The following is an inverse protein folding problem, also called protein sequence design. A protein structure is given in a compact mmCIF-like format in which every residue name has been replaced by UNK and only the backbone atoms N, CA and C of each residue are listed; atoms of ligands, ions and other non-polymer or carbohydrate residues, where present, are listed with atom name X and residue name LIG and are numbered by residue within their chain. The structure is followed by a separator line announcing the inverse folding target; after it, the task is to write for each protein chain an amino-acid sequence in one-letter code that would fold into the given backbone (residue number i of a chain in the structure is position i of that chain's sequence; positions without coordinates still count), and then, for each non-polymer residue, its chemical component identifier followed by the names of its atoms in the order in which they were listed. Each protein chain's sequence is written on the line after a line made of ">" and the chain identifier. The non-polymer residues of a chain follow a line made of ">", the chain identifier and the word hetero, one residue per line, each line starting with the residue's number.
data_IF_987301493643
#
_entry.id   IF_987301493643
#
_cell.length_a   1.000
_cell.length_b   1.000
_cell.length_c   1.000
_cell.angle_alpha   90.00
_cell.angle_beta   90.00
_cell.angle_gamma   90.00
#
_symmetry.space_group_name_H-M   'P 1'
#
loop_
_entity.id
_entity.type
_entity.pdbx_description
1 polymer ?
#
# COMPACT_ATOMS: atom_id res chain seq x y z
N UNK A 1 2.08 15.79 5.95
CA UNK A 1 2.69 14.60 5.51
C UNK A 1 1.66 14.47 4.23
N UNK A 2 2.65 13.47 3.18
CA UNK A 2 1.15 13.57 1.81
C UNK A 2 1.43 12.05 1.95
N UNK A 3 0.26 11.87 1.28
CA UNK A 3 -0.43 10.50 1.42
C UNK A 3 -0.98 10.32 -0.23
N UNK A 4 -0.01 9.40 -0.97
CA UNK A 4 -0.95 9.37 -2.48
C UNK A 4 -1.49 7.98 -2.87
N UNK A 5 -2.29 8.17 -3.46
CA UNK A 5 -3.72 7.16 -3.44
C UNK A 5 -3.91 7.22 -5.11
N UNK A 6 -4.49 6.19 -5.59
CA UNK A 6 -5.22 6.19 -6.51
C UNK A 6 -6.30 7.13 -6.71
N UNK A 7 -6.85 7.62 -8.18
CA UNK A 7 -7.85 8.75 -8.24
C UNK A 7 -8.98 8.48 -7.60
N UNK A 8 -9.59 7.33 -8.04
CA UNK A 8 -10.73 6.95 -7.39
C UNK A 8 -11.22 6.28 -5.89
N UNK A 9 -10.14 5.79 -5.50
CA UNK A 9 -10.23 5.69 -4.15
C UNK A 9 -10.10 6.98 -3.19
N UNK A 10 -9.69 7.63 -3.84
CA UNK A 10 -9.86 9.45 -3.22
C UNK A 10 -10.87 9.87 -2.96
N UNK A 11 -11.53 10.00 -4.50
CA UNK A 11 -13.43 10.08 -4.24
C UNK A 11 -14.22 9.00 -3.70
N UNK A 12 -13.62 7.95 -3.60
CA UNK A 12 -14.24 7.16 -2.57
C UNK A 12 -14.10 7.66 -0.85
N UNK A 13 -12.95 8.04 -0.57
CA UNK A 13 -12.32 8.49 0.94
C UNK A 13 -13.25 9.59 1.30
N UNK A 14 -13.29 10.81 0.47
CA UNK A 14 -14.40 12.20 0.17
C UNK A 14 -15.45 11.48 1.01
N UNK A 15 -16.43 10.96 0.01
CA UNK A 15 -17.50 10.38 0.62
C UNK A 15 -17.88 9.52 2.01
N UNK A 16 -16.65 8.94 2.58
CA UNK A 16 -16.70 8.35 3.48
C UNK A 16 -17.33 9.51 4.76
N UNK A 17 -16.58 10.86 4.91
CA UNK A 17 -16.01 11.46 5.61
C UNK A 17 -15.18 11.06 7.09
N UNK A 18 -14.57 10.44 6.71
CA UNK A 18 -13.93 9.86 7.28
C UNK A 18 -13.10 10.97 8.36
N UNK A 19 -13.17 10.38 9.91
CA UNK A 19 -12.89 11.87 10.46
C UNK A 19 -11.06 11.75 10.73
N UNK A 20 -10.63 12.66 10.78
CA UNK A 20 -9.18 12.56 10.94
C UNK A 20 -8.43 12.90 9.44
N UNK A 21 -9.02 13.13 8.16
CA UNK A 21 -9.01 12.96 6.78
C UNK A 21 -8.96 14.76 6.56
N UNK A 22 -10.29 15.90 7.13
CA UNK A 22 -10.60 16.56 7.41
C UNK A 22 -9.23 17.56 7.06
N UNK A 23 -9.04 18.39 5.63
CA UNK A 23 -8.67 19.38 5.44
C UNK A 23 -8.31 20.71 6.47
N UNK A 24 -8.93 20.78 7.82
CA UNK A 24 -9.21 21.94 8.71
C UNK A 24 -8.04 21.19 9.95
N UNK A 25 -7.24 19.97 9.97
CA UNK A 25 -6.18 19.47 11.26
C UNK A 25 -4.93 18.90 9.97
N UNK A 26 -4.28 20.14 9.59
CA UNK A 26 -2.72 20.23 8.87
C UNK A 26 -1.94 18.97 8.67
N UNK A 27 -2.23 18.10 9.41
CA UNK A 27 -1.54 16.57 9.83
C UNK A 27 -1.25 15.75 8.09
N UNK A 28 -2.19 15.76 7.63
CA UNK A 28 -2.22 15.00 6.61
C UNK A 28 -2.82 15.15 5.15
N UNK A 29 -2.31 15.69 4.11
CA UNK A 29 -2.58 15.83 2.30
C UNK A 29 -2.92 14.45 1.98
N UNK A 30 -3.93 14.57 0.86
CA UNK A 30 -4.08 13.59 0.67
C UNK A 30 -4.18 13.83 -1.12
N UNK A 31 -3.19 13.13 -1.77
CA UNK A 31 -2.93 13.52 -3.07
C UNK A 31 -3.23 12.08 -3.86
N UNK A 32 -3.96 12.72 -4.99
CA UNK A 32 -4.55 11.59 -5.98
C UNK A 32 -3.57 11.35 -7.15
N UNK A 33 -2.83 10.13 -7.73
CA UNK A 33 -1.86 9.81 -8.46
C UNK A 33 -2.24 8.39 -9.25
N UNK A 34 -2.28 8.77 -10.53
CA UNK A 34 -2.71 7.76 -11.47
C UNK A 34 -1.69 6.65 -11.70
N UNK A 35 -0.57 7.00 -11.07
CA UNK A 35 0.51 5.89 -11.20
C UNK A 35 0.70 4.45 -10.02
N UNK A 36 -0.64 4.98 -8.89
CA UNK A 36 -0.83 3.94 -8.20
C UNK A 36 -2.01 3.18 -8.20
N UNK A 37 -1.58 1.93 -8.74
CA UNK A 37 -2.79 1.29 -8.71
C UNK A 37 -4.09 0.80 -7.48
N UNK A 38 -5.26 1.00 -7.99
CA UNK A 38 -5.99 0.95 -6.97
C UNK A 38 -5.76 0.22 -5.54
N UNK A 39 -6.15 0.56 -4.31
CA UNK A 39 -6.06 -0.38 -3.17
C UNK A 39 -4.43 -0.16 -2.53
N UNK A 40 -3.80 0.30 -3.06
CA UNK A 40 -2.61 1.05 -2.70
C UNK A 40 -2.57 2.34 -2.49
N UNK A 41 -1.12 2.33 -1.69
CA UNK A 41 -0.39 3.99 -1.31
C UNK A 41 0.49 3.91 -1.34
N UNK A 42 0.82 5.52 -1.11
CA UNK A 42 2.26 5.98 -0.77
C UNK A 42 2.58 7.12 -0.08
N UNK A 43 3.31 6.79 1.29
CA UNK A 43 3.01 7.80 2.71
C UNK A 43 4.23 8.49 2.21
N UNK A 44 3.95 9.58 2.15
CA UNK A 44 5.89 10.29 2.02
C UNK A 44 5.40 11.64 3.29
N UNK A 45 6.23 11.90 4.33
CA UNK A 45 7.05 12.58 5.56
C UNK A 45 8.42 13.89 4.93
N UNK A 46 8.66 14.35 5.89
CA UNK A 46 10.19 14.84 5.85
C UNK A 46 11.25 14.09 6.19
N UNK A 47 10.79 13.30 7.29
CA UNK A 47 11.45 12.02 8.11
C UNK A 47 11.74 11.12 7.11
N UNK A 48 10.77 10.49 5.82
CA UNK A 48 11.05 9.04 5.32
C UNK A 48 9.96 9.47 4.31
N UNK A 49 9.89 7.70 4.41
CA UNK A 49 8.40 7.34 3.19
C UNK A 49 8.00 5.20 3.64
N UNK A 50 6.40 5.75 3.66
CA UNK A 50 6.45 3.97 3.41
C UNK A 50 5.46 3.83 2.24
N UNK A 51 6.31 2.80 1.46
CA UNK A 51 5.76 2.19 0.33
C UNK A 51 4.51 1.33 0.41
N UNK A 52 3.11 1.53 0.12
CA UNK A 52 2.12 -0.04 0.73
C UNK A 52 1.51 0.26 -0.70
N UNK A 53 2.01 0.38 -1.88
CA UNK A 53 1.65 0.32 -3.05
C UNK A 53 1.26 -1.79 -3.59
N UNK A 54 0.27 -1.84 -4.42
CA UNK A 54 -0.01 -3.24 -4.56
C UNK A 54 1.15 -4.15 -4.89
N UNK A 55 1.63 -3.30 -5.82
CA UNK A 55 3.09 -3.71 -6.43
C UNK A 55 4.11 -4.56 -5.64
N UNK A 56 4.65 -3.16 -4.86
CA UNK A 56 5.84 -3.61 -4.13
C UNK A 56 5.40 -4.48 -3.04
N UNK A 57 4.35 -4.90 -1.98
CA UNK A 57 3.81 -5.67 -1.24
C UNK A 57 3.25 -6.86 -1.85
N UNK A 58 2.79 -6.88 -3.38
CA UNK A 58 3.09 -8.44 -4.31
C UNK A 58 4.38 -8.75 -4.08
N UNK A 59 5.04 -8.13 -4.38
CA UNK A 59 7.03 -8.28 -4.94
C UNK A 59 7.12 -8.98 -3.41
N UNK A 60 7.01 -7.95 -2.23
CA UNK A 60 7.49 -8.80 -1.37
C UNK A 60 7.14 -10.28 -0.67
N UNK A 61 6.03 -10.57 -1.11
CA UNK A 61 5.20 -11.66 -0.53
C UNK A 61 5.65 -12.88 -1.41
N UNK A 62 5.99 -12.10 -3.03
CA UNK A 62 6.66 -13.26 -3.57
C UNK A 62 7.98 -13.41 -3.17
N UNK A 63 8.97 -12.70 -3.08
CA UNK A 63 10.16 -12.51 -2.48
C UNK A 63 10.83 -13.80 -1.26
N UNK A 64 9.18 -13.34 -0.22
CA UNK A 64 9.42 -13.86 1.32
C UNK A 64 8.93 -15.62 1.16
N UNK A 65 8.23 -15.50 -0.34
CA UNK A 65 8.03 -17.10 -0.14
C UNK A 65 9.18 -18.08 -1.35
N UNK A 66 9.43 -17.32 -2.00
CA UNK A 66 10.98 -17.70 -2.77
C UNK A 66 12.22 -18.14 -1.78
N UNK A 67 12.71 -16.85 -1.03
CA UNK A 67 13.51 -17.37 -0.21
C UNK A 67 13.09 -18.35 1.16
N UNK A 68 11.67 -18.49 1.40
CA UNK A 68 11.51 -19.90 2.26
C UNK A 68 11.63 -21.13 1.19
N UNK A 69 12.08 -20.89 0.08
CA UNK A 69 11.84 -22.64 -0.68
C UNK A 69 11.27 -23.87 -0.34
N UNK A 70 10.34 -24.39 -0.90
CA UNK A 70 9.73 -25.34 -0.60
C UNK A 70 10.31 -26.25 0.18
N UNK A 71 10.43 -27.06 1.13
CA UNK A 71 10.54 -28.10 1.67
C UNK A 71 9.31 -28.65 1.06
N UNK A 72 8.77 -29.10 -0.07
CA UNK A 72 8.30 -30.30 -0.02
C UNK A 72 9.13 -31.32 0.29
N UNK A 73 9.23 -32.35 1.26
CA UNK A 73 9.61 -33.78 1.90
C UNK A 73 8.79 -34.44 0.42
N UNK A 74 9.25 -34.64 -0.33
CA UNK A 74 9.05 -35.80 -1.53
C UNK A 74 9.12 -36.86 -0.36
N UNK A 75 7.96 -37.30 0.02
CA UNK A 75 7.51 -38.67 0.42
C UNK A 75 7.88 -39.73 -0.96
N UNK A 76 8.97 -40.09 -0.46
CA UNK A 76 9.69 -41.16 -1.30
C UNK A 76 9.03 -42.53 -0.92
N UNK A 77 8.26 -43.36 -1.70
CA UNK A 77 7.38 -44.32 -1.56
C UNK A 77 8.30 -45.18 -1.17
N UNK A 78 7.77 -46.00 0.27
CA UNK A 78 8.35 -46.89 0.96
C UNK A 78 6.95 -48.07 1.00
#
# INVERSE_FOLDING_TARGET
>A
MKVYINPDDAEGLQKMKISGISNEEEACEIVSDSNISRGGCKVITDCGGVDARIETRWNEIVLAFAEHDLKTESGECQ
#
